data_IF_397484320171
#
_entry.id   IF_397484320171
#
_cell.length_a   1.000
_cell.length_b   1.000
_cell.length_c   1.000
_cell.angle_alpha   90.00
_cell.angle_beta   90.00
_cell.angle_gamma   90.00
#
_symmetry.space_group_name_H-M   'P 1'
#
loop_
_entity.id
_entity.type
_entity.pdbx_description
1 polymer ?
#
# COMPACT_ATOMS: atom_id res chain seq x y z
N UNK A 1 -8.22 -15.80 -36.16
CA UNK A 1 -7.50 -16.90 -36.40
C UNK A 1 -8.46 -18.17 -36.01
N UNK A 2 -9.06 -18.34 -34.87
CA UNK A 2 -9.54 -19.18 -35.20
C UNK A 2 -11.00 -19.66 -35.42
N UNK A 3 -11.62 -18.51 -35.95
CA UNK A 3 -12.64 -18.56 -36.73
C UNK A 3 -12.57 -18.98 -38.07
N UNK A 4 -11.28 -18.79 -38.52
CA UNK A 4 -10.64 -19.28 -40.01
C UNK A 4 -9.99 -20.49 -40.49
N UNK A 5 -10.53 -21.25 -38.75
CA UNK A 5 -9.82 -22.59 -39.08
C UNK A 5 -11.35 -23.38 -39.02
N UNK A 6 -12.18 -22.73 -37.77
CA UNK A 6 -13.65 -23.91 -38.01
C UNK A 6 -14.47 -23.46 -39.75
N UNK A 7 -14.17 -22.79 -40.41
CA UNK A 7 -14.88 -22.13 -41.63
C UNK A 7 -13.95 -22.73 -43.13
N UNK A 8 -13.81 -24.02 -42.94
CA UNK A 8 -13.18 -24.98 -43.85
C UNK A 8 -14.00 -25.82 -44.60
N UNK A 9 -15.07 -25.44 -44.70
CA UNK A 9 -16.28 -25.84 -45.56
C UNK A 9 -16.67 -24.79 -46.62
N UNK A 10 -16.14 -25.40 -47.92
CA UNK A 10 -16.63 -24.52 -49.39
C UNK A 10 -17.91 -23.64 -49.15
N UNK A 11 -17.97 -22.85 -48.35
CA UNK A 11 -18.92 -21.31 -48.30
C UNK A 11 -18.41 -20.45 -49.20
N UNK A 12 -19.07 -19.32 -49.84
CA UNK A 12 -18.03 -18.45 -50.12
C UNK A 12 -17.69 -17.37 -48.47
N UNK A 13 -16.57 -17.37 -48.82
CA UNK A 13 -16.13 -15.69 -47.75
C UNK A 13 -16.43 -14.83 -47.54
N UNK A 14 -17.62 -14.91 -46.14
CA UNK A 14 -18.26 -13.68 -46.33
C UNK A 14 -16.82 -12.89 -45.48
N UNK A 15 -16.50 -11.69 -46.45
CA UNK A 15 -15.79 -10.52 -46.31
C UNK A 15 -16.14 -10.17 -45.18
N UNK A 16 -15.44 -10.43 -43.85
CA UNK A 16 -15.57 -9.82 -42.77
C UNK A 16 -15.09 -8.88 -42.79
N UNK A 17 -15.79 -7.37 -42.51
CA UNK A 17 -15.13 -6.00 -42.45
C UNK A 17 -14.06 -5.90 -41.66
N UNK A 18 -12.76 -4.96 -41.90
CA UNK A 18 -12.08 -4.87 -40.94
C UNK A 18 -11.95 -4.55 -39.86
N UNK A 19 -13.22 -3.42 -40.18
CA UNK A 19 -14.37 -2.81 -39.06
C UNK A 19 -15.09 -3.64 -38.20
N UNK A 20 -15.89 -4.84 -38.55
CA UNK A 20 -16.13 -5.63 -37.52
C UNK A 20 -15.41 -6.69 -36.48
N UNK A 21 -13.84 -6.93 -37.33
CA UNK A 21 -12.38 -7.64 -36.53
C UNK A 21 -12.03 -6.51 -35.31
N UNK A 22 -12.07 -5.44 -36.01
CA UNK A 22 -11.62 -4.49 -34.62
C UNK A 22 -12.64 -4.15 -33.35
N UNK A 23 -14.00 -3.78 -34.22
CA UNK A 23 -14.82 -4.43 -33.04
C UNK A 23 -14.86 -5.37 -32.08
N UNK A 24 -15.02 -7.02 -32.33
CA UNK A 24 -14.86 -7.89 -31.70
C UNK A 24 -13.66 -8.03 -31.21
N UNK A 25 -12.20 -7.53 -31.48
CA UNK A 25 -11.09 -7.36 -30.14
C UNK A 25 -11.61 -5.96 -29.51
N UNK A 26 -11.95 -5.14 -29.61
CA UNK A 26 -12.08 -4.04 -28.46
C UNK A 26 -13.17 -4.77 -27.59
N UNK A 27 -14.26 -5.28 -27.84
CA UNK A 27 -14.99 -5.69 -27.21
C UNK A 27 -14.68 -7.11 -25.95
N UNK A 28 -13.52 -7.98 -26.77
CA UNK A 28 -12.98 -8.84 -26.03
C UNK A 28 -11.98 -8.58 -25.11
N UNK A 29 -11.15 -7.54 -25.04
CA UNK A 29 -10.19 -7.00 -24.73
C UNK A 29 -10.72 -6.33 -23.72
N UNK A 30 -11.90 -5.53 -24.05
CA UNK A 30 -12.96 -5.02 -22.58
C UNK A 30 -13.21 -5.89 -21.87
N UNK A 31 -13.73 -7.17 -21.96
CA UNK A 31 -13.94 -8.04 -21.15
C UNK A 31 -12.87 -9.20 -20.59
N UNK A 32 -12.14 -8.55 -21.08
CA UNK A 32 -10.65 -9.68 -20.97
C UNK A 32 -10.36 -8.83 -19.71
N UNK A 33 -10.23 -7.20 -19.44
CA UNK A 33 -10.30 -6.23 -18.80
C UNK A 33 -11.01 -6.19 -17.42
N UNK A 34 -12.05 -6.22 -17.58
CA UNK A 34 -12.84 -6.30 -16.68
C UNK A 34 -12.86 -7.58 -15.91
N UNK A 35 -12.65 -8.89 -16.46
CA UNK A 35 -12.59 -10.40 -15.57
C UNK A 35 -10.91 -10.13 -15.25
N UNK A 36 -9.94 -9.48 -15.39
CA UNK A 36 -8.98 -8.90 -14.65
C UNK A 36 -8.85 -8.36 -13.70
N UNK A 37 -9.75 -7.29 -13.70
CA UNK A 37 -9.84 -6.22 -12.56
C UNK A 37 -10.69 -6.89 -11.70
N UNK A 38 -11.82 -7.55 -11.99
CA UNK A 38 -12.59 -8.74 -11.11
C UNK A 38 -11.94 -9.90 -10.46
N UNK A 39 -10.62 -10.56 -10.49
CA UNK A 39 -9.76 -10.75 -9.99
C UNK A 39 -8.75 -10.84 -9.12
N UNK A 40 -8.06 -9.02 -9.72
CA UNK A 40 -7.60 -9.01 -8.95
C UNK A 40 -7.72 -7.59 -7.87
N UNK A 41 -8.97 -7.04 -8.09
CA UNK A 41 -9.55 -5.91 -7.72
C UNK A 41 -9.13 -4.30 -7.94
N UNK A 42 -9.52 -3.52 -7.33
CA UNK A 42 -8.79 -2.08 -7.96
C UNK A 42 -7.51 -2.00 -7.30
N UNK A 43 -6.75 -1.17 -7.48
CA UNK A 43 -5.31 -1.05 -6.59
C UNK A 43 -6.23 -0.31 -5.45
N UNK A 44 -5.95 -0.52 -4.38
CA UNK A 44 -6.24 -0.03 -2.91
C UNK A 44 -5.54 1.67 -2.80
N UNK A 45 -6.22 2.56 -2.41
CA UNK A 45 -5.63 3.56 -2.13
C UNK A 45 -4.65 3.32 -1.16
N UNK A 46 -3.75 4.30 -1.34
CA UNK A 46 -2.45 3.71 -0.29
C UNK A 46 -3.01 4.44 1.04
N UNK A 47 -2.58 3.60 2.41
CA UNK A 47 -3.05 4.48 3.98
C UNK A 47 -2.01 5.59 4.00
N UNK A 48 -2.11 6.84 4.38
CA UNK A 48 -1.48 7.97 5.00
C UNK A 48 -1.43 8.19 5.92
N UNK A 49 -0.29 7.89 6.87
CA UNK A 49 -0.41 8.41 7.99
C UNK A 49 0.66 9.67 8.25
N UNK A 50 0.04 10.69 8.35
CA UNK A 50 0.81 12.21 9.16
C UNK A 50 1.54 11.91 10.39
N UNK A 51 2.64 12.17 10.40
CA UNK A 51 3.87 11.96 11.84
C UNK A 51 4.21 13.33 11.72
N UNK A 52 4.20 14.07 12.56
CA UNK A 52 4.10 15.92 12.64
C UNK A 52 3.76 16.49 11.39
N UNK A 53 4.70 16.52 10.71
CA UNK A 53 4.72 17.34 9.19
C UNK A 53 4.99 16.12 8.07
N UNK A 54 5.59 15.15 8.47
CA UNK A 54 6.03 14.41 7.63
C UNK A 54 4.77 13.20 7.33
N UNK A 55 4.35 13.16 5.72
CA UNK A 55 3.50 11.97 5.37
C UNK A 55 4.72 11.06 4.74
N UNK A 56 3.57 9.90 6.08
CA UNK A 56 4.28 8.27 5.64
C UNK A 56 3.00 7.41 4.94
N UNK A 57 3.44 7.30 3.74
CA UNK A 57 2.56 6.37 3.11
C UNK A 57 3.09 4.68 3.22
N UNK A 58 2.60 3.78 4.22
CA UNK A 58 2.73 2.58 4.48
C UNK A 58 2.55 1.85 3.16
N UNK A 59 3.74 1.36 3.07
CA UNK A 59 3.91 -0.15 1.80
C UNK A 59 4.76 1.32 1.05
N UNK A 60 4.78 2.33 0.77
CA UNK A 60 5.97 3.02 -0.58
C UNK A 60 6.66 3.87 0.66
N UNK A 61 6.63 4.80 0.95
CA UNK A 61 7.52 5.51 1.81
C UNK A 61 9.10 5.19 2.48
N UNK A 62 9.79 5.16 2.08
CA UNK A 62 11.48 4.34 2.45
C UNK A 62 11.91 5.54 3.86
N UNK A 63 12.72 4.57 4.53
CA UNK A 63 13.20 5.00 5.91
C UNK A 63 14.19 6.28 5.66
N UNK A 64 14.77 6.09 4.28
CA UNK A 64 15.62 7.65 3.97
C UNK A 64 15.14 8.79 3.67
N UNK A 65 13.50 8.77 3.48
CA UNK A 65 12.93 10.10 3.49
C UNK A 65 12.43 10.66 5.32
N UNK A 66 11.91 9.23 5.91
CA UNK A 66 12.01 9.55 7.25
C UNK A 66 13.26 10.95 7.57
N UNK A 67 15.09 9.78 7.47
CA UNK A 67 15.90 10.08 7.89
C UNK A 67 16.42 11.96 7.33
N UNK A 68 15.83 11.90 5.95
CA UNK A 68 15.77 13.20 5.63
C UNK A 68 15.01 14.51 6.13
N UNK A 69 13.96 14.21 6.71
CA UNK A 69 13.26 14.75 7.41
C UNK A 69 13.13 15.41 8.89
N UNK A 70 14.62 14.75 9.17
CA UNK A 70 15.57 15.09 10.58
C UNK A 70 14.68 13.54 11.54
N UNK A 71 13.62 12.72 11.25
CA UNK A 71 13.60 11.61 12.51
C UNK A 71 14.96 10.68 12.30
N UNK A 72 15.22 9.73 13.36
CA UNK A 72 16.48 8.81 13.54
C UNK A 72 15.71 7.64 14.32
N UNK A 73 16.69 6.38 14.13
CA UNK A 73 15.81 5.43 14.22
C UNK A 73 16.58 4.79 15.66
N UNK A 74 15.81 4.32 16.45
CA UNK A 74 16.27 3.62 17.72
C UNK A 74 17.96 2.68 17.48
N UNK A 75 18.92 2.72 18.14
CA UNK A 75 20.19 2.23 17.81
C UNK A 75 20.45 2.14 16.33
N UNK A 76 20.01 2.59 15.05
CA UNK A 76 20.30 2.76 13.80
C UNK A 76 20.62 3.42 13.21
N UNK A 77 21.78 3.36 12.22
CA UNK A 77 22.11 4.27 11.25
C UNK A 77 21.63 4.45 10.04
N UNK A 78 21.52 5.02 8.83
CA UNK A 78 20.65 4.97 7.53
C UNK A 78 21.18 3.82 7.32
N UNK A 79 23.16 3.32 7.72
CA UNK A 79 23.74 2.02 6.41
C UNK A 79 23.45 0.87 7.34
N UNK A 80 22.90 1.03 8.77
CA UNK A 80 22.13 -0.44 9.51
C UNK A 80 21.77 -1.36 8.41
N UNK A 81 22.36 -2.49 8.89
CA UNK A 81 21.52 -3.58 8.22
C UNK A 81 20.12 -4.26 8.74
N UNK A 82 19.54 -4.27 7.62
CA UNK A 82 18.05 -5.00 8.35
C UNK A 82 17.62 -5.99 7.59
N UNK A 83 17.64 -6.95 8.14
CA UNK A 83 17.84 -8.28 8.03
C UNK A 83 15.85 -8.33 7.90
N UNK A 84 15.05 -9.30 6.92
CA UNK A 84 14.15 -9.86 7.23
C UNK A 84 14.04 -10.96 7.73
N UNK A 85 13.89 -11.09 8.64
CA UNK A 85 12.86 -11.86 9.31
C UNK A 85 11.72 -13.18 9.15
N UNK A 86 12.02 -13.80 8.26
CA UNK A 86 10.99 -14.92 7.79
C UNK A 86 10.20 -16.04 9.20
N UNK A 87 8.80 -15.98 9.05
CA UNK A 87 8.52 -16.86 9.91
C UNK A 87 7.71 -17.02 9.12
N UNK A 88 7.06 -18.52 8.76
CA UNK A 88 6.48 -19.47 7.95
C UNK A 88 4.94 -19.51 6.96
N UNK A 89 5.11 -18.38 7.58
CA UNK A 89 3.77 -17.20 6.67
C UNK A 89 3.71 -15.71 6.13
N UNK A 90 4.67 -14.60 6.95
CA UNK A 90 5.02 -13.34 6.69
C UNK A 90 5.98 -13.16 6.64
N UNK A 91 7.08 -12.64 6.06
CA UNK A 91 7.65 -11.26 5.70
C UNK A 91 7.35 -10.07 6.99
N UNK A 92 8.20 -10.14 8.13
CA UNK A 92 8.26 -8.86 8.71
C UNK A 92 9.70 -8.54 8.76
N UNK A 93 9.39 -6.87 8.55
CA UNK A 93 10.64 -6.31 8.79
C UNK A 93 11.01 -5.61 9.96
N UNK A 94 11.67 -5.05 10.55
CA UNK A 94 12.35 -4.80 11.55
C UNK A 94 11.58 -3.71 12.17
N UNK A 95 11.20 -3.83 13.33
CA UNK A 95 10.61 -2.64 14.73
C UNK A 95 11.31 -2.01 15.10
N UNK A 96 11.36 -0.71 14.68
CA UNK A 96 11.83 0.32 14.99
C UNK A 96 11.34 1.47 15.39
N UNK A 97 11.73 2.38 17.10
CA UNK A 97 11.20 3.26 17.54
C UNK A 97 11.75 4.50 16.67
N UNK A 98 11.03 5.66 16.04
CA UNK A 98 11.22 6.92 15.26
C UNK A 98 11.28 7.69 16.68
N UNK A 99 12.18 8.95 16.31
CA UNK A 99 12.23 9.69 17.44
C UNK A 99 12.59 11.09 16.54
N UNK A 100 12.16 12.53 16.94
CA UNK A 100 12.50 13.47 16.13
C UNK A 100 12.31 14.63 17.49
N UNK A 101 13.81 15.41 17.60
CA UNK A 101 14.35 16.34 18.67
C UNK A 101 13.88 15.97 19.91
N UNK A 102 14.23 14.59 19.87
CA UNK A 102 14.45 13.47 21.26
C UNK A 102 13.30 13.22 21.88
N UNK A 103 11.99 13.33 20.84
CA UNK A 103 10.64 13.34 21.22
C UNK A 103 10.16 11.82 20.13
N UNK A 104 9.71 10.77 21.00
CA UNK A 104 9.24 9.53 20.48
C UNK A 104 7.92 9.52 19.79
N UNK A 105 7.92 9.29 18.58
CA UNK A 105 6.42 9.41 17.78
C UNK A 105 5.96 7.97 17.24
N UNK A 106 6.89 7.08 18.23
CA UNK A 106 5.94 6.11 17.96
C UNK A 106 7.04 4.75 17.30
N UNK A 107 6.19 3.40 16.82
CA UNK A 107 7.42 2.47 15.91
C UNK A 107 6.88 2.47 14.42
N UNK A 108 7.94 2.01 13.91
CA UNK A 108 7.76 1.81 12.79
C UNK A 108 8.38 0.78 12.31
N UNK A 109 7.82 -0.69 11.31
CA UNK A 109 8.10 -1.48 10.48
C UNK A 109 9.04 -0.90 9.76
N UNK A 110 10.25 -1.26 9.33
CA UNK A 110 11.34 -1.77 8.07
C UNK A 110 11.26 -2.40 7.46
N UNK A 111 11.46 -2.74 5.91
CA UNK A 111 11.30 -3.83 5.49
C UNK A 111 12.28 -3.84 4.39
N UNK A 112 12.92 -4.41 4.12
CA UNK A 112 14.20 -4.75 2.51
C UNK A 112 12.81 -4.86 1.85
N UNK A 113 12.90 -4.04 0.35
CA UNK A 113 11.80 -4.64 -0.49
C UNK A 113 12.62 -5.35 -1.64
N UNK A 114 12.44 -6.70 -1.78
CA UNK A 114 12.41 -7.55 -2.45
C UNK A 114 14.16 -8.78 -2.60
N UNK A 115 14.59 -8.49 -1.02
CA UNK A 115 15.76 -8.97 -0.41
C UNK A 115 15.83 -9.82 0.81
N UNK A 116 16.65 -10.36 1.15
CA UNK A 116 16.90 -10.83 2.36
C UNK A 116 16.98 -10.12 3.13
N UNK A 117 18.25 -8.90 2.92
CA UNK A 117 18.51 -7.98 3.62
C UNK A 117 18.97 -6.94 2.91
N UNK A 118 18.60 -5.26 3.42
CA UNK A 118 19.14 -4.02 3.11
C UNK A 118 19.88 -3.06 4.31
N UNK A 119 20.70 -2.02 3.69
CA UNK A 119 20.41 -1.14 4.23
C UNK A 119 19.64 -0.17 4.72
N UNK A 120 19.15 0.17 6.16
CA UNK A 120 18.35 0.93 6.56
C UNK A 120 17.31 2.17 5.62
N UNK A 121 18.57 2.99 5.13
CA UNK A 121 17.58 4.23 4.27
C UNK A 121 17.01 3.43 2.90
N UNK A 122 17.67 1.78 2.74
CA UNK A 122 16.84 1.20 1.31
C UNK A 122 15.48 0.71 1.79
N UNK A 123 14.57 0.53 2.73
CA UNK A 123 13.56 -0.59 3.65
C UNK A 123 12.68 0.93 3.50
N UNK A 124 11.47 0.16 3.35
CA UNK A 124 10.06 0.69 3.21
C UNK A 124 9.43 0.44 5.05
N UNK A 125 8.58 1.65 4.77
CA UNK A 125 7.92 1.51 6.02
C UNK A 125 6.51 0.65 5.50
N UNK A 126 6.71 -0.51 6.38
CA UNK A 126 5.67 -1.85 5.98
C UNK A 126 4.36 -1.36 7.34
N UNK A 127 4.70 -0.82 8.23
CA UNK A 127 3.79 -0.51 9.75
C UNK A 127 4.12 0.55 10.25
N UNK A 128 2.92 1.41 10.96
CA UNK A 128 3.35 2.31 12.17
C UNK A 128 2.44 1.84 13.14
N UNK A 129 2.82 2.37 14.92
CA UNK A 129 2.18 2.24 15.44
C UNK A 129 2.48 3.36 16.41
N UNK A 130 1.36 4.21 17.39
CA UNK A 130 1.96 4.65 18.35
C UNK A 130 1.26 4.29 19.80
N UNK A 131 1.55 4.43 20.50
CA UNK A 131 0.89 4.49 21.95
C UNK A 131 -0.62 5.59 21.75
N UNK A 132 -1.64 4.77 22.57
CA UNK A 132 -2.52 5.85 23.22
C UNK A 132 -2.20 7.32 23.79
N UNK A 133 -1.22 6.87 24.57
CA UNK A 133 -1.23 7.82 25.76
C UNK A 133 0.55 8.64 25.25
N UNK A 134 0.65 8.25 24.40
CA UNK A 134 2.21 9.14 23.71
C UNK A 134 1.58 10.70 23.90
N UNK A 135 2.62 11.34 24.16
CA UNK A 135 2.37 13.12 24.32
C UNK A 135 2.20 13.41 22.97
N UNK A 136 3.04 12.93 21.44
CA UNK A 136 3.29 13.30 20.62
C UNK A 136 1.52 12.58 19.74
N UNK A 137 0.55 11.97 20.20
CA UNK A 137 -0.69 11.54 19.91
C UNK A 137 -1.53 12.60 19.08
N UNK A 138 -1.12 14.04 19.55
CA UNK A 138 -1.83 14.80 18.49
C UNK A 138 -0.86 15.66 17.51
N UNK A 139 -0.03 15.07 17.47
CA UNK A 139 1.12 15.38 16.18
C UNK A 139 0.93 14.47 15.24
N UNK A 140 0.10 13.04 15.42
CA UNK A 140 0.04 12.25 14.17
C UNK A 140 -1.89 12.02 14.04
N UNK A 141 -1.84 12.41 12.61
CA UNK A 141 -3.41 12.16 11.96
C UNK A 141 -2.75 10.87 11.03
N UNK A 142 -4.26 9.99 10.70
CA UNK A 142 -4.32 8.66 10.22
C UNK A 142 -5.66 8.98 9.27
N UNK A 143 -4.61 9.14 7.43
CA UNK A 143 -6.29 10.03 6.79
C UNK A 143 -6.77 10.60 7.02
N UNK A 144 -5.76 11.78 7.14
CA UNK A 144 -6.26 13.48 7.90
C UNK A 144 -7.31 13.21 8.96
N UNK A 145 -7.20 12.05 10.03
CA UNK A 145 -7.96 12.02 11.01
C UNK A 145 -7.21 12.24 11.93
N UNK A 146 -7.20 13.18 13.17
CA UNK A 146 -6.55 13.31 14.08
C UNK A 146 -6.82 12.17 15.76
N UNK A 147 -5.88 11.47 15.63
CA UNK A 147 -5.86 10.37 16.74
C UNK A 147 -6.23 10.73 18.21
N UNK A 148 -6.07 11.91 18.14
CA UNK A 148 -5.85 12.20 19.79
C UNK A 148 -7.39 12.75 20.08
N UNK A 149 -8.21 13.33 19.44
CA UNK A 149 -9.61 13.27 19.35
C UNK A 149 -10.65 12.24 19.50
N UNK A 150 -9.86 11.15 18.88
CA UNK A 150 -10.54 9.44 18.94
C UNK A 150 -10.92 9.08 20.35
N UNK A 151 -12.06 8.67 20.65
CA UNK A 151 -12.29 8.10 22.04
C UNK A 151 -12.37 6.76 21.87
N UNK A 152 -12.36 5.83 22.70
CA UNK A 152 -12.81 4.01 23.01
C UNK A 152 -14.31 4.45 22.38
N UNK A 153 -15.40 5.50 22.80
CA UNK A 153 -16.61 5.45 22.76
C UNK A 153 -17.29 5.67 21.38
N UNK A 154 -16.37 6.44 20.07
CA UNK A 154 -16.42 6.06 18.62
C UNK A 154 -16.36 4.78 18.20
N UNK A 155 -15.29 4.05 18.46
CA UNK A 155 -15.15 3.02 17.83
C UNK A 155 -16.24 1.82 18.46
N UNK A 156 -17.00 2.29 19.33
CA UNK A 156 -17.74 1.34 19.62
C UNK A 156 -19.17 1.81 18.81
N UNK A 157 -19.37 3.19 18.57
CA UNK A 157 -20.86 3.53 18.38
C UNK A 157 -20.48 3.77 16.59
N UNK A 158 -19.63 3.63 16.29
CA UNK A 158 -18.86 4.02 14.58
C UNK A 158 -18.08 3.03 13.92
N UNK A 159 -18.66 2.93 12.43
CA UNK A 159 -18.03 2.34 11.61
C UNK A 159 -16.24 2.50 11.76
N UNK A 160 -15.72 1.34 11.60
CA UNK A 160 -13.81 2.30 11.20
C UNK A 160 -13.62 2.91 10.09
N UNK A 161 -14.27 2.44 8.93
CA UNK A 161 -14.59 2.86 7.89
C UNK A 161 -14.93 4.30 7.70
N UNK A 162 -15.66 4.65 8.40
CA UNK A 162 -16.56 6.04 8.72
C UNK A 162 -15.52 7.01 9.53
N UNK A 163 -15.02 6.68 10.67
CA UNK A 163 -13.98 7.46 11.65
C UNK A 163 -12.53 7.75 10.50
N UNK A 164 -12.25 6.86 10.28
CA UNK A 164 -10.76 6.72 8.97
C UNK A 164 -10.95 7.36 7.47
N UNK A 165 -12.16 7.49 7.17
CA UNK A 165 -12.89 8.27 5.87
C UNK A 165 -12.04 7.26 4.80
N UNK A 166 -12.23 5.75 4.82
CA UNK A 166 -11.79 4.97 4.03
C UNK A 166 -13.02 4.41 3.49
N UNK A 167 -12.27 4.77 2.39
CA UNK A 167 -13.42 3.88 0.98
C UNK A 167 -13.88 2.48 0.65
N UNK A 168 -14.64 1.78 0.73
CA UNK A 168 -15.21 0.49 0.28
C UNK A 168 -13.85 -0.80 -0.31
N UNK A 169 -13.47 0.10 -0.97
CA UNK A 169 -12.14 -0.32 -2.20
C UNK A 169 -11.11 -0.51 -1.66
N UNK A 170 -11.04 0.16 -0.46
CA UNK A 170 -9.63 0.03 0.63
C UNK A 170 -9.34 -0.69 1.14
N UNK A 171 -9.61 -1.84 1.26
CA UNK A 171 -9.97 -3.36 2.02
C UNK A 171 -9.24 -4.34 1.53
#
# INVERSE_FOLDING_TARGET
>A
LILTLLNRSNKPMYFYSSSNAVMATLVFACFFFMFFISLTGFPSKPIEVQVDKTNVIVGETKASELLSEGFTFYEKTADSEIVNERNDHFYYGKLLEIFRDGKSYGFVSVTPTGKDSDSLKNCVITYYEIDADSKQLSEVTFNHTDLSQLTIQDFKTRDIKDIFSLNPVDS
#
